data_IF_168097424561
#
_entry.id   IF_168097424561
#
_cell.length_a   1.000
_cell.length_b   1.000
_cell.length_c   1.000
_cell.angle_alpha   90.00
_cell.angle_beta   90.00
_cell.angle_gamma   90.00
#
_symmetry.space_group_name_H-M   'P 1'
#
loop_
_entity.id
_entity.type
_entity.pdbx_description
1 polymer ?
#
# COMPACT_ATOMS: atom_id res chain seq x y z
N UNK A 1 -7.69 10.50 33.47
CA UNK A 1 -6.37 10.91 32.72
C UNK A 1 -5.41 12.18 33.11
N UNK A 2 -5.55 11.65 34.97
CA UNK A 2 -4.75 12.76 35.68
C UNK A 2 -3.59 11.62 36.60
N UNK A 3 -2.65 10.95 35.78
CA UNK A 3 -1.31 10.05 36.55
C UNK A 3 -0.12 10.38 36.00
N UNK A 4 0.13 10.61 35.28
CA UNK A 4 1.13 10.92 34.42
C UNK A 4 2.33 11.96 34.68
N UNK A 5 1.66 13.17 35.56
CA UNK A 5 2.77 14.42 35.63
C UNK A 5 3.50 14.53 37.22
N UNK A 6 3.44 13.38 37.75
CA UNK A 6 3.87 13.36 39.01
C UNK A 6 5.36 12.51 38.97
N UNK A 7 5.79 12.67 38.54
CA UNK A 7 7.63 11.62 38.54
C UNK A 7 8.75 12.33 38.14
N UNK A 8 8.70 13.40 38.16
CA UNK A 8 9.81 14.91 38.15
C UNK A 8 9.71 16.22 38.82
N UNK A 9 8.97 16.05 39.92
CA UNK A 9 8.97 17.78 40.88
C UNK A 9 9.87 16.97 42.53
N UNK A 10 10.77 16.08 42.46
CA UNK A 10 11.28 16.37 43.96
C UNK A 10 12.20 15.71 43.78
N UNK A 11 13.24 16.80 43.07
CA UNK A 11 14.97 17.14 43.34
C UNK A 11 15.10 18.35 42.91
N UNK A 12 14.64 19.70 44.51
CA UNK A 12 15.25 21.13 44.31
C UNK A 12 15.29 21.34 45.92
N UNK A 13 15.83 20.70 46.80
CA UNK A 13 16.32 21.80 48.18
C UNK A 13 17.27 20.52 48.75
N UNK A 14 18.83 20.39 48.51
CA UNK A 14 19.69 20.28 49.61
C UNK A 14 20.95 20.91 49.43
N UNK A 15 20.72 22.07 50.89
CA UNK A 15 22.38 22.95 50.51
C UNK A 15 23.19 22.48 50.81
N UNK A 16 23.98 23.04 49.94
CA UNK A 16 25.55 22.61 50.32
C UNK A 16 26.37 22.81 51.82
N UNK A 17 26.97 21.47 52.26
CA UNK A 17 27.54 21.32 53.47
C UNK A 17 29.06 21.37 53.26
N UNK A 18 29.96 22.26 54.10
CA UNK A 18 31.20 22.76 53.81
C UNK A 18 31.96 21.47 53.77
N UNK A 19 32.69 21.14 53.23
CA UNK A 19 33.55 19.75 53.13
C UNK A 19 35.01 20.53 52.66
N UNK A 20 36.28 20.20 53.79
CA UNK A 20 37.45 21.17 54.12
C UNK A 20 38.04 20.95 52.82
N UNK A 21 39.06 21.73 52.53
CA UNK A 21 39.68 21.61 50.93
C UNK A 21 40.84 20.71 50.91
N UNK A 22 41.37 19.95 50.71
CA UNK A 22 42.39 18.97 50.80
C UNK A 22 42.95 19.34 49.51
N UNK A 23 44.25 19.83 49.54
CA UNK A 23 45.38 19.90 48.25
C UNK A 23 46.15 19.25 47.96
N UNK A 24 45.55 18.52 47.09
CA UNK A 24 45.98 17.38 46.64
C UNK A 24 47.22 17.90 45.10
N UNK A 25 48.47 17.27 45.32
CA UNK A 25 49.13 17.42 44.32
C UNK A 25 48.99 17.22 42.90
N UNK A 26 49.22 18.40 41.57
CA UNK A 26 48.99 17.84 40.93
C UNK A 26 49.63 17.15 39.86
N UNK A 27 48.98 15.99 39.44
CA UNK A 27 49.69 14.82 38.77
C UNK A 27 50.80 15.27 37.43
N UNK A 28 51.62 14.95 37.60
CA UNK A 28 53.12 15.69 36.98
C UNK A 28 52.16 14.25 35.70
N UNK A 29 51.94 15.18 34.04
CA UNK A 29 51.34 14.50 32.97
C UNK A 29 52.50 13.67 32.58
N UNK A 30 52.81 12.09 32.61
CA UNK A 30 53.42 11.82 32.13
C UNK A 30 52.80 10.74 31.33
N UNK A 31 52.77 10.74 30.16
CA UNK A 31 51.28 10.55 28.98
C UNK A 31 52.07 9.25 28.36
N UNK A 32 53.31 7.94 28.63
CA UNK A 32 54.10 7.50 27.96
C UNK A 32 52.91 6.12 29.05
N UNK A 33 51.96 5.61 28.35
CA UNK A 33 51.56 4.50 28.07
C UNK A 33 52.61 3.18 28.60
N UNK A 34 53.15 2.49 29.82
CA UNK A 34 54.30 1.92 30.16
C UNK A 34 53.69 0.41 29.11
N UNK A 35 55.12 -0.46 29.03
CA UNK A 35 54.76 -1.45 28.37
C UNK A 35 53.55 -2.51 28.62
N UNK A 36 52.85 -2.59 29.56
CA UNK A 36 51.72 -3.01 29.76
C UNK A 36 50.27 -2.74 29.01
N UNK A 37 50.42 -1.49 29.31
CA UNK A 37 49.57 -0.49 28.63
C UNK A 37 49.17 -0.37 26.96
N UNK A 38 50.53 -0.33 26.85
CA UNK A 38 50.86 -0.44 25.37
C UNK A 38 50.27 -1.60 24.52
N UNK A 39 50.73 -3.27 25.68
CA UNK A 39 50.21 -4.49 25.39
C UNK A 39 48.42 -4.14 25.45
N UNK A 40 47.87 -4.01 26.56
CA UNK A 40 46.70 -3.50 26.43
C UNK A 40 45.57 -3.45 25.65
N UNK A 41 46.05 -2.24 24.75
CA UNK A 41 45.87 -1.48 23.58
C UNK A 41 45.62 -2.37 22.40
N UNK A 42 47.00 -3.32 22.08
CA UNK A 42 47.11 -3.93 21.17
C UNK A 42 46.53 -5.13 21.39
N UNK A 43 46.39 -5.25 22.25
CA UNK A 43 44.66 -6.32 22.77
C UNK A 43 43.72 -6.29 22.64
N UNK A 44 43.33 -5.15 22.86
CA UNK A 44 41.64 -4.26 22.29
C UNK A 44 41.27 -4.03 21.09
N UNK A 45 42.70 -3.81 20.13
CA UNK A 45 42.73 -3.58 18.82
C UNK A 45 42.37 -4.87 17.99
N UNK A 46 43.19 -5.85 18.84
CA UNK A 46 43.29 -7.51 18.03
C UNK A 46 41.61 -7.73 18.28
N UNK A 47 41.09 -7.70 19.32
CA UNK A 47 39.77 -8.02 19.92
C UNK A 47 38.71 -7.63 18.81
N UNK A 48 38.65 -6.33 18.59
CA UNK A 48 37.32 -5.20 17.86
C UNK A 48 37.91 -5.86 16.38
N UNK A 49 38.88 -6.16 15.70
CA UNK A 49 39.40 -6.48 14.17
C UNK A 49 38.89 -7.82 14.53
N UNK A 50 39.06 -8.55 15.18
CA UNK A 50 38.31 -10.15 15.45
C UNK A 50 36.72 -10.34 15.32
N UNK A 51 36.54 -9.28 16.04
CA UNK A 51 34.62 -8.38 16.18
C UNK A 51 34.29 -8.33 14.81
N UNK A 52 34.86 -7.28 14.40
CA UNK A 52 34.47 -6.75 13.07
C UNK A 52 34.48 -7.57 11.96
N UNK A 53 35.50 -8.67 11.81
CA UNK A 53 35.92 -9.80 10.82
C UNK A 53 34.56 -10.86 11.07
N UNK A 54 33.85 -11.22 12.29
CA UNK A 54 33.41 -11.86 12.19
C UNK A 54 31.83 -11.59 12.15
N UNK A 55 31.74 -10.42 12.10
CA UNK A 55 30.25 -9.65 12.03
C UNK A 55 30.31 -9.24 10.37
N UNK A 56 31.53 -9.01 9.79
CA UNK A 56 31.38 -9.20 8.07
C UNK A 56 30.83 -10.26 7.41
N UNK A 57 31.52 -11.46 7.91
CA UNK A 57 31.57 -12.80 7.62
C UNK A 57 29.96 -13.21 7.81
N UNK A 58 29.46 -13.25 9.00
CA UNK A 58 28.11 -13.49 9.85
C UNK A 58 27.22 -12.35 8.32
N UNK A 59 27.47 -11.64 8.21
CA UNK A 59 26.44 -10.72 7.29
C UNK A 59 26.92 -11.44 5.62
N UNK A 60 27.71 -11.54 5.06
CA UNK A 60 27.70 -12.39 3.81
C UNK A 60 27.10 -13.50 4.07
N UNK A 61 27.85 -14.69 4.67
CA UNK A 61 26.69 -15.58 5.07
C UNK A 61 25.18 -15.53 4.95
N UNK A 62 24.78 -14.30 5.70
CA UNK A 62 23.40 -14.40 5.66
C UNK A 62 23.10 -14.06 4.57
N UNK A 63 23.32 -12.84 3.50
CA UNK A 63 23.18 -13.25 1.97
C UNK A 63 23.01 -13.90 1.29
N UNK A 64 24.45 -15.09 1.12
CA UNK A 64 24.77 -15.88 0.62
C UNK A 64 23.14 -17.33 1.13
N UNK A 65 23.14 -17.38 2.02
CA UNK A 65 21.88 -17.71 2.23
C UNK A 65 20.72 -17.91 1.87
N UNK A 66 20.67 -16.57 1.77
CA UNK A 66 19.14 -16.16 1.28
C UNK A 66 19.10 -15.90 0.02
N UNK A 67 20.11 -15.56 -1.07
CA UNK A 67 19.92 -15.72 -2.10
C UNK A 67 20.27 -16.84 -3.02
N UNK A 68 20.69 -18.06 -2.54
CA UNK A 68 20.32 -19.78 -2.65
C UNK A 68 19.19 -19.97 -2.30
N UNK A 69 18.39 -19.43 -0.67
CA UNK A 69 17.08 -20.33 -0.63
C UNK A 69 16.02 -19.00 -1.48
N UNK A 70 16.03 -18.16 -1.98
CA UNK A 70 15.30 -17.84 -2.92
C UNK A 70 15.30 -18.25 -4.43
N UNK A 71 16.05 -18.54 -4.90
CA UNK A 71 17.32 -19.35 -5.91
C UNK A 71 16.20 -21.02 -6.09
N UNK A 72 16.80 -21.35 -4.96
CA UNK A 72 16.03 -22.83 -4.62
C UNK A 72 14.54 -22.61 -4.68
N UNK A 73 13.52 -22.14 -4.22
CA UNK A 73 12.86 -21.57 -3.98
C UNK A 73 11.92 -21.68 -5.47
N UNK A 74 12.49 -20.17 -6.35
CA UNK A 74 11.74 -19.77 -7.46
C UNK A 74 12.24 -21.01 -8.42
N UNK A 75 13.37 -22.27 -8.35
CA UNK A 75 13.37 -23.18 -9.48
C UNK A 75 12.26 -24.23 -9.02
N UNK A 76 11.93 -24.45 -7.79
CA UNK A 76 11.09 -25.53 -7.32
C UNK A 76 9.78 -24.97 -7.89
N UNK A 77 9.66 -23.55 -7.83
CA UNK A 77 8.11 -23.27 -8.33
C UNK A 77 8.03 -22.96 -10.12
N UNK A 78 9.01 -22.86 -10.31
CA UNK A 78 9.18 -23.36 -12.30
C UNK A 78 9.22 -24.31 -12.60
N UNK A 79 9.20 -24.98 -11.97
CA UNK A 79 9.74 -26.89 -11.97
C UNK A 79 7.98 -27.40 -11.97
N UNK A 80 7.09 -27.06 -11.23
CA UNK A 80 5.47 -27.21 -10.87
C UNK A 80 5.62 -26.51 -11.80
N UNK A 81 5.03 -25.30 -11.78
CA UNK A 81 4.70 -24.30 -13.21
C UNK A 81 4.95 -24.77 -14.58
N UNK A 82 5.81 -25.16 -14.73
CA UNK A 82 6.40 -25.81 -16.28
C UNK A 82 5.50 -27.73 -16.40
N UNK A 83 5.22 -28.67 -14.70
CA UNK A 83 4.38 -29.60 -14.78
C UNK A 83 2.95 -29.46 -15.60
N UNK A 84 2.47 -28.45 -14.39
CA UNK A 84 1.16 -27.86 -14.76
C UNK A 84 0.59 -27.50 -15.65
N UNK A 85 1.52 -26.56 -16.62
CA UNK A 85 1.45 -26.29 -17.99
C UNK A 85 1.69 -27.46 -19.25
N UNK A 86 2.20 -28.44 -18.79
CA UNK A 86 2.77 -29.83 -19.81
C UNK A 86 1.49 -30.42 -19.69
N UNK A 87 0.59 -30.48 -18.78
CA UNK A 87 0.02 -31.63 -18.07
C UNK A 87 -1.74 -30.70 -18.94
N UNK A 88 -1.76 -29.67 -18.62
CA UNK A 88 -2.57 -29.04 -19.43
C UNK A 88 -2.50 -28.54 -20.87
N UNK A 89 -1.70 -28.68 -21.41
CA UNK A 89 -1.39 -28.84 -22.96
C UNK A 89 -1.44 -30.02 -23.28
N UNK A 90 -1.13 -31.25 -22.67
CA UNK A 90 -1.21 -32.75 -23.35
C UNK A 90 -3.26 -32.66 -23.54
N UNK A 91 -3.56 -32.27 -23.27
CA UNK A 91 -5.36 -32.22 -23.08
C UNK A 91 -6.08 -31.67 -24.42
N UNK A 92 -5.07 -30.85 -24.87
CA UNK A 92 -5.55 -29.78 -26.06
C UNK A 92 -4.77 -29.86 -27.39
N UNK A 93 -5.63 -30.06 -28.95
CA UNK A 93 -4.71 -30.39 -30.02
C UNK A 93 -4.25 -28.61 -30.24
N UNK A 94 -3.81 -27.81 -29.40
CA UNK A 94 -3.52 -26.61 -29.79
C UNK A 94 -2.05 -26.51 -30.03
N UNK A 95 -1.44 -27.48 -30.31
CA UNK A 95 0.26 -27.35 -30.09
C UNK A 95 0.52 -26.49 -31.87
N UNK A 96 -0.43 -26.20 -32.69
CA UNK A 96 0.32 -25.45 -33.82
C UNK A 96 0.59 -24.13 -34.07
N UNK A 97 -0.08 -23.64 -33.00
CA UNK A 97 -0.20 -21.73 -33.13
C UNK A 97 0.00 -21.02 -32.01
N UNK A 98 1.19 -21.80 -30.64
CA UNK A 98 1.72 -20.81 -29.84
C UNK A 98 3.19 -20.35 -30.42
N UNK A 99 3.35 -19.28 -30.93
CA UNK A 99 4.60 -18.86 -31.42
C UNK A 99 5.55 -18.88 -29.61
N UNK A 100 6.93 -19.48 -30.47
CA UNK A 100 7.82 -19.32 -29.53
C UNK A 100 8.31 -17.62 -28.58
N UNK A 101 7.81 -16.67 -29.19
CA UNK A 101 7.54 -15.68 -28.44
C UNK A 101 5.99 -15.83 -27.52
N UNK A 102 5.39 -16.01 -27.42
CA UNK A 102 4.48 -16.30 -26.45
C UNK A 102 4.56 -16.82 -25.80
N UNK A 103 5.15 -18.26 -25.40
CA UNK A 103 5.76 -19.14 -24.53
C UNK A 103 6.89 -18.37 -23.75
N UNK A 104 7.79 -18.00 -24.12
CA UNK A 104 9.01 -17.27 -23.96
C UNK A 104 8.63 -16.35 -22.85
N UNK A 105 7.10 -15.00 -23.74
CA UNK A 105 7.00 -14.15 -22.87
C UNK A 105 6.57 -14.95 -21.40
N UNK A 106 5.69 -15.73 -21.76
CA UNK A 106 4.87 -16.06 -20.28
C UNK A 106 5.56 -16.99 -19.36
N UNK A 107 6.80 -17.68 -19.64
CA UNK A 107 7.85 -18.32 -18.62
C UNK A 107 8.71 -17.30 -18.33
N UNK A 108 8.86 -16.43 -19.18
CA UNK A 108 9.83 -14.63 -18.57
C UNK A 108 8.80 -14.12 -17.39
N UNK A 109 7.59 -13.98 -17.32
CA UNK A 109 6.52 -13.76 -16.54
C UNK A 109 6.31 -14.20 -14.94
N UNK A 110 6.70 -15.69 -15.66
CA UNK A 110 6.68 -16.77 -14.56
C UNK A 110 7.97 -16.37 -14.12
N UNK A 111 9.55 -15.87 -14.09
CA UNK A 111 10.49 -15.85 -13.58
C UNK A 111 10.75 -14.69 -12.80
N UNK A 112 9.96 -13.84 -12.90
CA UNK A 112 9.74 -12.42 -12.57
C UNK A 112 9.28 -12.52 -11.03
N UNK A 113 9.98 -12.29 -9.92
CA UNK A 113 9.10 -12.01 -8.68
C UNK A 113 8.28 -11.18 -8.54
N UNK A 114 6.78 -11.24 -7.89
CA UNK A 114 5.73 -10.56 -8.09
C UNK A 114 6.13 -9.13 -7.25
N UNK A 115 7.13 -8.92 -6.18
CA UNK A 115 7.70 -7.85 -5.65
C UNK A 115 8.57 -6.94 -6.91
N UNK A 116 8.92 -7.47 -7.95
CA UNK A 116 9.51 -6.65 -9.24
C UNK A 116 8.57 -6.23 -10.22
N UNK A 117 7.81 -7.02 -10.70
CA UNK A 117 6.15 -6.38 -10.84
C UNK A 117 5.71 -5.67 -10.48
N UNK A 118 5.86 -5.89 -8.88
CA UNK A 118 4.94 -4.50 -8.51
C UNK A 118 6.02 -3.20 -8.27
N UNK A 119 6.87 -3.47 -8.27
CA UNK A 119 7.60 -2.27 -8.20
C UNK A 119 7.73 -1.45 -9.74
N UNK A 120 7.88 -2.63 -11.06
CA UNK A 120 7.86 -2.22 -12.41
C UNK A 120 6.11 -1.14 -12.34
N UNK A 121 4.38 -1.59 -12.21
CA UNK A 121 3.65 -1.03 -11.93
C UNK A 121 3.25 0.31 -11.04
N UNK A 122 4.17 0.28 -10.11
CA UNK A 122 4.53 1.37 -9.27
C UNK A 122 3.79 2.69 -9.50
N UNK A 123 4.48 3.11 -10.56
CA UNK A 123 4.10 4.51 -11.29
C UNK A 123 2.61 4.63 -11.61
N UNK A 124 2.15 3.54 -11.80
CA UNK A 124 0.35 3.63 -12.23
C UNK A 124 -0.20 3.79 -10.54
N UNK A 125 0.19 3.66 -9.91
CA UNK A 125 -0.26 4.22 -8.25
C UNK A 125 -0.39 5.05 -8.29
N UNK A 126 -1.43 5.96 -7.79
CA UNK A 126 -1.56 7.58 -6.81
C UNK A 126 -1.49 7.03 -5.88
N UNK A 127 -0.99 8.37 -4.70
CA UNK A 127 -1.54 8.62 -3.52
C UNK A 127 -2.27 9.74 -3.74
N UNK A 128 -3.59 9.89 -3.17
CA UNK A 128 -4.58 10.67 -3.17
C UNK A 128 -4.29 11.05 -1.65
N UNK A 129 -5.07 12.45 -2.04
CA UNK A 129 -4.85 13.33 -1.19
C UNK A 129 -6.51 14.35 -0.93
N UNK A 130 -6.77 14.44 -0.08
CA UNK A 130 -8.58 14.51 0.14
C UNK A 130 -8.41 15.90 1.57
N UNK A 131 -9.43 16.51 0.69
CA UNK A 131 -9.56 17.54 2.01
C UNK A 131 -11.12 18.42 1.90
N UNK A 132 -11.76 18.55 2.42
CA UNK A 132 -12.96 19.43 3.03
C UNK A 132 -12.66 20.82 3.38
N UNK A 133 -12.75 21.61 2.35
CA UNK A 133 -12.37 23.15 2.46
C UNK A 133 -13.24 23.65 3.62
N UNK A 134 -14.54 23.41 3.99
CA UNK A 134 -15.18 23.52 5.05
C UNK A 134 -14.93 23.96 6.27
N UNK A 135 -15.05 22.35 6.10
CA UNK A 135 -14.80 21.40 7.89
C UNK A 135 -13.16 21.60 7.83
N UNK A 136 -12.04 21.83 7.27
CA UNK A 136 -10.86 21.39 7.54
C UNK A 136 -10.01 19.92 7.48
N UNK A 137 -11.24 19.04 7.35
CA UNK A 137 -10.96 17.30 7.62
C UNK A 137 -10.63 17.35 6.18
N UNK A 138 -9.27 16.02 5.90
CA UNK A 138 -8.29 15.83 5.19
C UNK A 138 -7.89 14.32 5.96
N UNK A 139 -7.44 13.60 4.59
CA UNK A 139 -7.09 12.32 4.73
C UNK A 139 -6.17 12.11 3.54
N UNK A 140 -5.38 10.81 3.29
CA UNK A 140 -4.76 10.48 2.32
C UNK A 140 -4.53 9.01 2.28
N UNK A 141 -4.68 8.65 1.05
CA UNK A 141 -5.19 6.95 0.76
C UNK A 141 -4.63 6.76 -0.81
N UNK A 142 -4.76 5.47 -1.05
CA UNK A 142 -4.27 5.00 -2.44
C UNK A 142 -5.12 5.03 -3.91
N UNK A 143 -5.17 4.73 -4.55
CA UNK A 143 -5.74 4.85 -5.75
C UNK A 143 -4.89 4.78 -6.82
N UNK A 144 -5.04 3.92 -8.03
CA UNK A 144 -3.96 3.54 -9.25
C UNK A 144 -5.05 3.57 -10.78
N UNK A 145 -4.37 3.74 -11.65
CA UNK A 145 -4.98 4.73 -13.32
C UNK A 145 -5.71 2.96 -13.70
N UNK A 146 -6.85 3.12 -14.31
CA UNK A 146 -7.67 1.43 -14.82
C UNK A 146 -8.07 2.05 -16.31
N UNK A 147 -7.97 2.96 -16.47
CA UNK A 147 -7.76 3.15 -18.29
C UNK A 147 -6.86 4.32 -18.73
N UNK A 148 -6.48 3.75 -20.34
CA UNK A 148 -5.39 3.94 -21.14
C UNK A 148 -5.80 5.01 -21.19
N UNK A 149 -4.71 6.03 -21.89
CA UNK A 149 -4.96 7.09 -22.92
C UNK A 149 -5.48 6.65 -24.09
N UNK A 150 -6.69 6.76 -24.44
CA UNK A 150 -7.66 6.40 -25.82
C UNK A 150 -7.66 8.08 -26.82
N UNK A 151 -8.08 8.20 -27.57
CA UNK A 151 -7.99 9.10 -29.06
C UNK A 151 -10.00 9.45 -28.44
N UNK A 152 -10.77 7.93 -27.82
CA UNK A 152 -11.90 8.47 -27.42
C UNK A 152 -12.78 8.59 -25.94
N UNK A 153 -11.31 8.89 -25.22
CA UNK A 153 -11.28 9.29 -23.95
C UNK A 153 -10.31 10.15 -23.40
N UNK A 154 -10.71 11.45 -23.33
CA UNK A 154 -9.95 13.09 -23.20
C UNK A 154 -9.43 12.46 -21.56
N UNK A 155 -10.50 11.60 -21.04
CA UNK A 155 -9.45 11.81 -19.52
C UNK A 155 -9.10 10.48 -19.07
N UNK A 156 -8.65 10.43 -17.84
CA UNK A 156 -7.68 9.33 -17.42
C UNK A 156 -8.82 9.07 -15.91
N UNK A 157 -9.17 7.86 -15.20
CA UNK A 157 -9.61 7.49 -14.58
C UNK A 157 -8.58 6.83 -13.32
N UNK A 158 -9.12 6.75 -12.08
CA UNK A 158 -8.45 6.27 -10.85
C UNK A 158 -9.35 5.37 -10.56
N UNK A 159 -9.28 4.28 -9.65
CA UNK A 159 -9.86 3.16 -8.91
C UNK A 159 -9.33 3.50 -7.39
N UNK A 160 -10.59 3.53 -6.22
CA UNK A 160 -9.98 3.70 -5.14
C UNK A 160 -11.09 3.01 -4.25
N UNK A 161 -11.24 3.44 -2.89
CA UNK A 161 -12.26 2.66 -1.95
C UNK A 161 -13.16 4.06 -2.00
N UNK A 162 -14.37 3.80 -1.79
CA UNK A 162 -15.54 4.35 -1.43
C UNK A 162 -15.41 5.71 -0.41
N UNK A 163 -14.86 4.79 0.77
CA UNK A 163 -14.15 5.05 2.41
C UNK A 163 -13.28 6.40 2.13
N UNK A 164 -12.39 5.99 0.82
CA UNK A 164 -11.45 7.09 1.13
C UNK A 164 -11.67 8.34 0.33
N UNK A 165 -12.72 8.43 -0.14
CA UNK A 165 -13.53 10.13 -0.79
C UNK A 165 -14.21 10.18 -0.07
N UNK A 166 -14.91 9.57 1.17
CA UNK A 166 -16.32 10.31 1.76
C UNK A 166 -15.83 10.22 3.14
N UNK A 167 -16.55 11.12 3.89
CA UNK A 167 -16.27 11.00 5.59
C UNK A 167 -17.55 11.50 6.58
N UNK A 168 -17.49 11.28 7.41
CA UNK A 168 -18.95 11.55 8.50
C UNK A 168 -18.51 13.01 8.54
N UNK A 169 -19.46 13.38 8.41
CA UNK A 169 -20.09 14.73 8.44
C UNK A 169 -21.10 14.53 10.10
N UNK A 170 -20.87 15.98 10.97
CA UNK A 170 -22.11 16.16 11.98
C UNK A 170 -23.16 17.19 11.52
N UNK A 171 -24.05 16.47 12.00
CA UNK A 171 -25.54 17.36 11.00
C UNK A 171 -26.74 17.48 11.92
N UNK A 172 -26.78 19.11 12.00
CA UNK A 172 -27.71 18.88 13.21
C UNK A 172 -28.88 20.04 12.50
N UNK A 173 -30.12 19.72 12.48
CA UNK A 173 -30.97 20.30 11.90
C UNK A 173 -31.58 21.52 12.89
N UNK A 174 -31.47 21.06 14.20
CA UNK A 174 -31.52 23.11 15.29
C UNK A 174 -30.67 22.18 16.50
N UNK A 175 -30.33 23.31 17.39
CA UNK A 175 -29.83 23.44 18.42
C UNK A 175 -30.56 22.28 19.28
N UNK A 176 -31.77 21.84 19.23
CA UNK A 176 -32.80 20.96 20.11
C UNK A 176 -32.92 19.36 19.57
N UNK A 177 -32.35 19.30 18.27
CA UNK A 177 -32.17 18.12 17.94
C UNK A 177 -30.69 17.01 18.17
N UNK A 178 -30.74 15.78 17.98
CA UNK A 178 -29.56 15.44 18.50
C UNK A 178 -28.72 15.63 16.70
N UNK A 179 -27.71 14.97 17.37
CA UNK A 179 -26.63 15.41 16.18
C UNK A 179 -26.48 14.18 14.96
N UNK A 180 -27.31 14.15 13.88
CA UNK A 180 -27.30 13.20 12.96
C UNK A 180 -25.94 12.92 12.23
N UNK A 181 -25.35 12.17 12.03
CA UNK A 181 -24.16 11.49 10.82
C UNK A 181 -24.73 11.52 9.66
N UNK A 182 -23.97 12.94 8.57
CA UNK A 182 -23.95 11.89 7.08
C UNK A 182 -23.21 11.88 6.88
N UNK A 183 -22.88 11.06 5.38
CA UNK A 183 -21.95 11.07 4.72
C UNK A 183 -21.35 12.04 3.87
N UNK A 184 -19.82 12.46 3.81
CA UNK A 184 -20.37 13.62 2.91
C UNK A 184 -18.67 13.28 1.75
N UNK A 185 -18.81 13.80 0.80
CA UNK A 185 -17.76 13.60 -0.27
C UNK A 185 -16.53 14.75 -0.33
N UNK A 186 -15.45 14.41 -0.14
CA UNK A 186 -14.30 15.77 0.12
C UNK A 186 -14.60 16.29 -0.99
N UNK A 187 -14.72 17.59 -0.82
CA UNK A 187 -14.88 18.72 -2.13
C UNK A 187 -13.73 19.12 -2.92
N UNK A 188 -12.18 19.02 -2.34
CA UNK A 188 -11.21 18.88 -2.77
C UNK A 188 -9.89 17.58 -2.66
N UNK A 189 -9.85 16.96 -4.07
CA UNK A 189 -9.05 15.69 -4.22
C UNK A 189 -8.37 16.19 -5.10
N UNK A 190 -6.89 15.73 -4.51
CA UNK A 190 -5.68 15.34 -5.77
C UNK A 190 -4.88 14.38 -5.22
N UNK A 191 -4.33 13.85 -6.60
CA UNK A 191 -3.11 13.01 -6.46
C UNK A 191 -1.59 13.46 -7.24
N UNK A 192 -0.97 12.34 -6.59
CA UNK A 192 0.59 12.19 -7.08
C UNK A 192 0.64 10.48 -7.58
N UNK A 193 1.62 10.65 -8.59
CA UNK A 193 2.14 9.23 -8.70
C UNK A 193 3.50 9.51 -8.32
N UNK A 194 4.12 7.74 -8.38
CA UNK A 194 5.71 7.24 -7.67
C UNK A 194 6.06 8.40 -8.91
N UNK A 195 7.61 9.02 -8.08
CA UNK A 195 8.55 9.85 -8.78
C UNK A 195 7.83 11.24 -9.43
N UNK A 196 6.65 11.34 -9.24
CA UNK A 196 6.17 12.60 -9.74
C UNK A 196 5.48 13.63 -8.84
N UNK A 197 6.42 14.86 -9.02
CA UNK A 197 6.07 16.13 -8.66
C UNK A 197 4.45 16.64 -8.62
N UNK A 198 4.29 16.15 -9.87
CA UNK A 198 2.96 16.97 -10.65
C UNK A 198 1.68 16.03 -9.52
N UNK A 199 0.52 17.30 -9.22
CA UNK A 199 -0.32 17.07 -8.49
C UNK A 199 -2.04 17.26 -9.24
N UNK A 200 -2.66 15.91 -9.74
CA UNK A 200 -3.63 16.58 -10.74
C UNK A 200 -4.86 16.04 -9.63
N UNK A 201 -5.42 17.19 -10.52
CA UNK A 201 -7.14 17.25 -9.87
C UNK A 201 -8.09 16.94 -10.26
N UNK A 202 -8.63 15.55 -9.22
CA UNK A 202 -9.35 14.51 -9.24
C UNK A 202 -10.90 14.83 -8.99
N UNK A 203 -11.77 14.45 -9.54
CA UNK A 203 -13.64 14.53 -9.11
C UNK A 203 -13.98 13.07 -9.17
N UNK A 204 -14.88 13.10 -8.44
CA UNK A 204 -15.51 11.82 -8.10
C UNK A 204 -16.59 11.26 -9.14
N UNK A 205 -16.31 10.77 -10.12
CA UNK A 205 -17.37 10.27 -10.65
C UNK A 205 -18.48 8.90 -10.45
N UNK A 206 -18.22 8.14 -9.34
CA UNK A 206 -19.25 7.32 -8.55
C UNK A 206 -18.77 7.09 -7.78
N UNK A 207 -19.28 6.20 -7.11
CA UNK A 207 -18.73 5.42 -5.45
C UNK A 207 -19.95 4.72 -4.95
N UNK A 208 -19.82 3.35 -4.40
CA UNK A 208 -20.61 2.80 -3.55
C UNK A 208 -20.72 3.25 -2.34
N UNK A 209 -21.06 2.20 -1.76
CA UNK A 209 -21.36 2.25 0.03
C UNK A 209 -19.87 1.99 0.89
N UNK A 210 -19.99 3.01 1.88
CA UNK A 210 -18.98 2.70 2.92
C UNK A 210 -19.13 1.65 3.98
N UNK A 211 -18.53 0.61 3.80
CA UNK A 211 -18.31 -0.09 5.11
C UNK A 211 -19.44 -0.19 5.89
N UNK A 212 -20.31 -1.41 5.63
CA UNK A 212 -22.11 -1.83 6.22
C UNK A 212 -22.68 -0.74 6.78
N UNK A 213 -22.25 0.60 6.86
CA UNK A 213 -23.37 1.63 7.45
C UNK A 213 -24.05 1.80 6.55
N UNK A 214 -25.18 1.36 6.36
CA UNK A 214 -26.31 1.65 5.55
C UNK A 214 -26.50 3.11 5.17
N UNK A 215 -25.60 3.65 3.97
CA UNK A 215 -26.40 5.11 4.15
C UNK A 215 -27.69 4.77 3.11
N UNK A 216 -28.66 5.45 3.69
CA UNK A 216 -29.75 6.01 3.40
C UNK A 216 -30.12 5.99 1.75
N UNK A 217 -30.25 4.36 1.49
CA UNK A 217 -30.93 3.99 0.36
C UNK A 217 -30.08 3.91 -0.65
N UNK A 218 -28.65 4.58 -0.69
CA UNK A 218 -28.26 5.23 -2.24
C UNK A 218 -27.43 3.98 -2.93
N UNK A 219 -27.15 2.89 -2.31
CA UNK A 219 -27.11 1.76 -3.64
C UNK A 219 -26.18 0.28 -2.08
N UNK A 220 -26.33 -0.62 -3.05
CA UNK A 220 -26.24 -1.76 -2.45
C UNK A 220 -25.04 -1.87 -3.37
N UNK A 221 -24.36 -1.05 -3.59
CA UNK A 221 -22.73 -1.07 -4.37
C UNK A 221 -21.90 -1.26 -3.33
N UNK A 222 -20.42 -1.79 -3.58
CA UNK A 222 -19.80 -2.29 -2.34
C UNK A 222 -18.27 -1.12 -2.58
N UNK A 223 -17.48 -1.33 -1.45
CA UNK A 223 -16.72 0.38 -0.72
C UNK A 223 -15.66 1.09 -2.16
N UNK A 224 -16.41 0.78 -2.96
CA UNK A 224 -15.13 1.29 -4.85
C UNK A 224 -15.96 2.67 -5.12
N UNK A 225 -14.98 3.70 -5.50
CA UNK A 225 -14.79 4.86 -5.79
C UNK A 225 -14.72 4.95 -7.11
N UNK A 226 -14.51 5.47 -8.34
CA UNK A 226 -14.22 6.25 -9.53
C UNK A 226 -14.10 7.22 -9.74
N UNK A 227 -12.47 7.95 -10.05
CA UNK A 227 -12.59 9.55 -9.85
C UNK A 227 -11.64 9.69 -11.34
N UNK A 228 -12.03 10.77 -12.19
CA UNK A 228 -11.99 11.59 -13.06
C UNK A 228 -10.62 12.62 -12.78
N UNK A 229 -9.26 12.37 -13.40
CA UNK A 229 -8.66 13.25 -13.27
C UNK A 229 -9.12 14.22 -14.45
N UNK A 230 -8.61 15.48 -14.01
CA UNK A 230 -9.35 16.69 -15.15
C UNK A 230 -8.86 17.61 -14.96
N UNK A 231 -6.96 17.55 -14.67
CA UNK A 231 -5.99 18.63 -15.06
C UNK A 231 -5.21 18.85 -13.91
N UNK A 232 -3.58 19.33 -14.00
CA UNK A 232 -2.88 19.63 -13.46
C UNK A 232 -2.84 20.90 -12.53
N UNK A 233 -3.21 20.58 -11.31
CA UNK A 233 -2.86 21.73 -10.27
C UNK A 233 -1.62 22.73 -10.34
N UNK A 234 -1.69 23.57 -10.69
CA UNK A 234 -0.71 24.59 -10.94
C UNK A 234 -1.25 26.05 -10.32
N UNK A 235 -0.74 26.57 -9.02
CA UNK A 235 -0.79 28.16 -8.53
C UNK A 235 -2.34 28.76 -7.89
N UNK A 236 -2.42 27.01 -7.30
CA UNK A 236 -4.56 27.01 -6.96
C UNK A 236 -5.21 27.39 -8.46
N UNK A 237 -4.77 26.95 -9.95
CA UNK A 237 -5.82 26.68 -10.84
C UNK A 237 -5.11 25.58 -11.30
N UNK A 238 -6.21 24.63 -11.99
CA UNK A 238 -6.24 23.92 -12.68
C UNK A 238 -6.33 23.64 -14.12
N UNK A 239 -4.82 23.41 -15.23
CA UNK A 239 -4.78 23.48 -16.48
C UNK A 239 -4.83 21.51 -16.81
N UNK A 240 -4.79 22.44 -18.38
CA UNK A 240 -5.52 20.96 -19.07
C UNK A 240 -3.68 20.20 -18.53
N UNK A 241 -4.26 18.82 -18.44
CA UNK A 241 -3.12 17.87 -18.08
C UNK A 241 -3.65 16.66 -17.65
N UNK A 242 -2.58 15.34 -18.45
CA UNK A 242 -3.36 14.05 -18.16
C UNK A 242 -1.66 13.22 -18.14
N UNK A 243 -1.71 12.35 -16.60
CA UNK A 243 -0.30 11.53 -16.61
C UNK A 243 0.01 10.94 -17.74
N UNK A 244 1.24 10.18 -17.93
CA UNK A 244 1.38 9.40 -19.16
C UNK A 244 2.01 8.32 -18.62
N UNK A 245 1.41 8.07 -17.61
CA UNK A 245 1.90 6.70 -17.00
C UNK A 245 0.61 5.36 -17.72
N UNK A 246 0.77 4.46 -17.65
CA UNK A 246 -0.04 2.76 -17.79
C UNK A 246 -0.80 2.79 -17.33
N UNK A 247 -1.81 2.17 -17.05
CA UNK A 247 -3.08 1.86 -16.70
C UNK A 247 -2.57 0.52 -15.81
N UNK A 248 -3.07 0.17 -14.92
CA UNK A 248 -3.08 -1.57 -14.68
C UNK A 248 -4.27 -1.81 -15.26
N UNK A 249 -4.39 -3.53 -15.55
CA UNK A 249 -5.59 -4.28 -16.22
C UNK A 249 -5.86 -5.04 -15.20
N UNK A 250 -7.50 -4.94 -15.42
CA UNK A 250 -8.13 -5.79 -14.01
C UNK A 250 -7.99 -7.36 -14.89
N UNK A 251 -7.51 -8.07 -13.79
CA UNK A 251 -7.88 -9.33 -14.02
C UNK A 251 -9.55 -10.06 -14.85
N UNK A 252 -8.74 -10.67 -15.70
CA UNK A 252 -10.38 -11.16 -16.06
C UNK A 252 -10.68 -12.94 -15.38
N UNK A 253 -9.69 -13.70 -14.55
CA UNK A 253 -9.87 -14.37 -13.77
C UNK A 253 -10.25 -14.10 -12.46
N UNK A 254 -10.83 -14.44 -11.30
CA UNK A 254 -10.66 -14.53 -10.09
C UNK A 254 -9.08 -14.89 -9.73
N UNK A 255 -9.15 -14.10 -8.16
CA UNK A 255 -8.07 -14.96 -7.65
C UNK A 255 -8.51 -16.30 -6.84
N UNK A 256 -6.84 -16.88 -7.05
CA UNK A 256 -7.09 -18.33 -6.36
C UNK A 256 -6.64 -18.84 -4.75
N UNK A 257 -6.76 -19.16 -4.32
CA UNK A 257 -6.17 -19.87 -3.24
C UNK A 257 -4.72 -20.01 -3.31
N UNK A 258 -3.55 -19.50 -2.52
CA UNK A 258 -2.33 -19.59 -2.66
C UNK A 258 -1.80 -18.57 -4.07
N UNK A 259 -2.66 -17.86 -4.47
CA UNK A 259 -1.80 -17.28 -5.66
C UNK A 259 -0.65 -16.22 -5.07
N UNK A 260 0.13 -16.28 -5.33
CA UNK A 260 1.61 -15.09 -4.89
C UNK A 260 0.35 -13.48 -5.37
N UNK A 261 1.05 -12.50 -4.41
CA UNK A 261 0.53 -11.43 -4.41
C UNK A 261 1.22 -10.17 -4.07
N UNK A 262 1.37 -9.08 -4.90
CA UNK A 262 1.69 -7.39 -4.36
C UNK A 262 0.45 -6.68 -4.05
N UNK A 263 0.69 -6.30 -3.04
CA UNK A 263 -0.40 -4.75 -2.54
C UNK A 263 0.82 -3.25 -2.63
N UNK A 264 0.02 -2.76 -3.56
CA UNK A 264 1.05 -1.30 -3.69
C UNK A 264 0.32 -0.25 -2.90
N UNK A 265 0.78 0.52 -2.49
CA UNK A 265 0.28 1.25 -1.37
C UNK A 265 0.96 2.88 -0.98
N UNK A 266 0.37 4.08 -0.44
CA UNK A 266 1.09 5.24 0.45
C UNK A 266 0.78 5.10 1.64
N UNK A 267 1.13 3.90 2.74
CA UNK A 267 1.36 4.07 4.05
C UNK A 267 1.25 5.06 4.65
N UNK A 268 0.29 5.47 5.36
CA UNK A 268 0.33 7.20 6.50
C UNK A 268 1.84 7.02 7.21
N UNK A 269 2.07 8.08 7.38
CA UNK A 269 3.34 8.82 8.72
C UNK A 269 4.64 8.76 7.37
N UNK A 270 4.60 8.16 6.27
CA UNK A 270 5.99 7.19 5.81
C UNK A 270 6.86 8.46 5.08
N UNK A 271 5.81 9.32 4.90
CA UNK A 271 5.80 10.85 3.37
C UNK A 271 6.70 10.19 2.38
N UNK A 272 6.55 8.89 2.25
CA UNK A 272 7.47 8.19 0.83
C UNK A 272 5.96 7.89 -0.02
N UNK A 273 6.81 8.01 -1.38
CA UNK A 273 5.89 7.56 -2.89
C UNK A 273 6.10 5.70 -2.10
N UNK A 274 4.84 5.58 -3.25
CA UNK A 274 4.32 3.80 -2.68
C UNK A 274 5.25 3.00 -2.34
N UNK A 275 4.78 2.05 -1.17
CA UNK A 275 5.34 1.00 0.10
C UNK A 275 4.25 -0.33 -1.10
N UNK A 276 5.51 -1.33 -1.43
CA UNK A 276 5.27 -2.59 -1.63
C UNK A 276 5.42 -3.74 -0.44
N UNK A 277 4.25 -4.50 -0.34
CA UNK A 277 4.08 -5.64 0.51
C UNK A 277 3.83 -7.08 -0.11
N UNK A 278 4.65 -8.10 -0.34
CA UNK A 278 4.23 -9.45 -0.75
C UNK A 278 3.50 -10.06 -0.03
N UNK A 279 2.86 -11.21 -0.61
CA UNK A 279 1.95 -12.17 0.47
C UNK A 279 1.21 -12.99 -0.90
N UNK A 280 0.71 -14.36 -0.16
CA UNK A 280 -0.74 -15.12 -0.71
C UNK A 280 -1.67 -14.65 -0.57
N UNK A 281 -3.03 -14.99 -1.21
CA UNK A 281 -4.05 -15.14 -1.42
C UNK A 281 -4.23 -16.31 -0.42
N UNK A 282 -4.91 -16.02 0.74
CA UNK A 282 -5.22 -17.21 2.13
C UNK A 282 -6.48 -17.93 1.76
N UNK A 283 -7.46 -16.53 1.34
CA UNK A 283 -9.06 -17.22 1.10
C UNK A 283 -9.57 -16.26 0.42
N UNK A 284 -10.70 -16.69 -0.69
CA UNK A 284 -11.34 -16.25 -1.60
C UNK A 284 -12.99 -16.18 -1.69
N UNK A 285 -13.62 -15.20 -2.06
CA UNK A 285 -15.19 -15.65 -1.79
C UNK A 285 -15.94 -15.24 -0.72
N UNK A 286 -15.10 -14.47 0.15
CA UNK A 286 -15.20 -14.30 1.76
C UNK A 286 -16.79 -13.24 1.18
N UNK A 287 -17.46 -13.07 2.36
CA UNK A 287 -18.49 -12.50 2.83
C UNK A 287 -18.79 -11.96 4.14
N UNK A 288 -18.10 -10.20 4.40
CA UNK A 288 -17.82 -10.05 5.89
C UNK A 288 -18.85 -9.64 6.05
N UNK A 289 -19.64 -9.70 7.14
CA UNK A 289 -20.73 -8.57 7.76
C UNK A 289 -20.49 -7.54 8.43
N UNK A 290 -21.29 -6.39 8.09
CA UNK A 290 -20.69 -5.23 8.07
C UNK A 290 -20.09 -4.45 6.90
N UNK A 291 -18.90 -5.20 6.16
CA UNK A 291 -18.29 -4.46 5.14
C UNK A 291 -19.07 -3.77 3.95
N UNK A 292 -20.64 -3.79 3.81
CA UNK A 292 -20.73 -4.00 2.75
C UNK A 292 -21.14 -4.85 1.96
N UNK A 293 -21.60 -4.52 0.18
CA UNK A 293 -21.73 -5.54 -0.40
C UNK A 293 -20.30 -5.95 -1.32
N UNK A 294 -20.40 -6.99 -1.68
CA UNK A 294 -19.24 -7.49 -2.85
C UNK A 294 -18.68 -9.29 -1.98
N UNK A 295 -17.49 -9.20 -2.96
CA UNK A 295 -16.56 -10.44 -2.08
C UNK A 295 -15.38 -10.00 -2.08
N UNK A 296 -14.83 -10.47 -0.85
CA UNK A 296 -13.50 -10.35 -0.45
C UNK A 296 -12.43 -11.61 -0.46
N UNK A 297 -11.10 -10.85 -0.95
CA UNK A 297 -10.26 -12.10 -0.61
C UNK A 297 -9.57 -11.60 0.59
N UNK A 298 -8.76 -12.82 1.25
CA UNK A 298 -7.56 -12.74 2.30
C UNK A 298 -6.59 -12.95 1.74
N UNK A 299 -5.17 -12.20 3.03
CA UNK A 299 -3.75 -11.97 2.18
C UNK A 299 -3.14 -12.24 3.64
N UNK A 300 -2.05 -12.59 3.70
CA UNK A 300 -0.98 -12.48 4.72
C UNK A 300 0.07 -11.41 4.07
N UNK A 301 -0.32 -10.75 2.94
CA UNK A 301 0.56 -9.30 2.51
C UNK A 301 0.23 -8.34 3.65
N UNK A 302 1.23 -7.59 4.36
CA UNK A 302 1.15 -6.57 4.99
C UNK A 302 0.19 -5.46 4.65
N UNK A 303 -0.97 -4.89 5.33
CA UNK A 303 -1.78 -4.12 4.83
C UNK A 303 -1.65 -2.80 6.48
N UNK A 304 -1.95 -2.05 6.29
CA UNK A 304 -1.35 -0.48 7.26
C UNK A 304 -2.74 1.00 6.69
N UNK A 305 -2.87 1.69 7.34
CA UNK A 305 -3.51 2.68 6.79
C UNK A 305 -2.78 3.52 5.87
N UNK A 306 -3.54 4.19 5.26
CA UNK A 306 -2.93 4.55 3.66
C UNK A 306 -3.03 3.32 2.90
N UNK A 307 -2.74 2.44 2.98
CA UNK A 307 -2.55 1.43 1.75
C UNK A 307 -4.23 0.92 0.89
N UNK A 308 -5.34 1.26 2.03
CA UNK A 308 -6.56 1.11 1.37
C UNK A 308 -6.93 2.13 0.04
N UNK A 309 -7.85 1.17 -0.71
CA UNK A 309 -7.34 1.64 -2.33
C UNK A 309 -6.44 1.87 -3.32
N UNK A 310 -5.25 0.76 -2.92
CA UNK A 310 -4.38 0.46 -3.36
C UNK A 310 -5.31 -0.81 -4.17
N UNK A 311 -4.19 -1.38 -5.35
CA UNK A 311 -4.30 -2.40 -5.99
C UNK A 311 -3.56 -3.79 -5.24
N UNK A 312 -4.02 -4.73 -5.39
CA UNK A 312 -3.55 -6.06 -4.98
C UNK A 312 -3.11 -6.24 -6.28
N UNK A 313 -1.75 -7.00 -7.03
CA UNK A 313 -1.79 -7.43 -7.99
C UNK A 313 -1.05 -8.77 -7.91
N UNK A 314 -1.32 -9.73 -9.14
CA UNK A 314 -0.79 -10.95 -9.36
C UNK A 314 0.80 -10.87 -9.99
N UNK A 315 1.27 -11.99 -10.61
CA UNK A 315 2.87 -12.10 -10.91
C UNK A 315 2.74 -11.37 -12.06
N UNK A 316 1.43 -11.73 -12.96
CA UNK A 316 1.52 -10.40 -14.27
C UNK A 316 1.18 -8.96 -13.96
N UNK A 317 0.93 -8.32 -13.32
CA UNK A 317 0.79 -7.34 -13.06
C UNK A 317 -0.69 -6.82 -13.15
N UNK A 318 -1.42 -7.71 -13.31
CA UNK A 318 -2.97 -7.65 -13.43
C UNK A 318 -3.41 -7.48 -11.80
N UNK A 319 -4.22 -6.87 -11.74
CA UNK A 319 -5.37 -6.34 -10.44
C UNK A 319 -6.25 -7.38 -10.24
N UNK A 320 -5.90 -8.09 -9.19
CA UNK A 320 -6.70 -8.99 -8.44
C UNK A 320 -8.04 -8.69 -6.96
N UNK A 321 -7.27 -7.91 -6.42
CA UNK A 321 -8.24 -6.87 -5.91
C UNK A 321 -8.22 -5.55 -5.24
N UNK A 322 -8.68 -4.77 -4.67
CA UNK A 322 -8.33 -3.41 -3.81
C UNK A 322 -8.31 -3.68 -2.47
N UNK A 323 -7.24 -3.42 -1.89
CA UNK A 323 -6.76 -3.35 -0.60
C UNK A 323 -7.74 -2.06 -0.39
N UNK A 324 -8.66 -3.21 1.17
CA UNK A 324 -9.58 -3.03 1.90
C UNK A 324 -9.30 -2.46 3.28
N UNK A 325 -8.79 -3.33 4.05
CA UNK A 325 -8.53 -2.93 5.46
C UNK A 325 -7.89 -4.03 5.98
N UNK A 326 -7.94 -4.02 7.54
CA UNK A 326 -6.90 -5.46 8.17
C UNK A 326 -7.95 -5.19 9.03
N UNK A 327 -8.36 -6.66 9.57
CA UNK A 327 -9.81 -6.65 11.14
C UNK A 327 -8.60 -6.46 11.90
N UNK A 328 -8.81 -5.57 12.86
CA UNK A 328 -7.80 -4.87 14.01
C UNK A 328 -8.28 -6.02 14.74
N UNK A 329 -8.21 -6.78 15.60
CA UNK A 329 -8.51 -7.86 16.15
C UNK A 329 -7.68 -7.99 17.42
N UNK A 330 -7.22 -8.07 18.48
CA UNK A 330 -5.98 -7.93 19.18
C UNK A 330 -5.53 -9.40 18.98
N UNK A 331 -6.51 -10.71 18.74
CA UNK A 331 -6.07 -12.07 19.20
C UNK A 331 -5.86 -12.53 16.94
N UNK A 332 -5.88 -11.44 16.34
CA UNK A 332 -5.77 -12.14 15.42
C UNK A 332 -4.65 -11.08 14.09
N UNK A 333 -3.71 -11.77 14.31
CA UNK A 333 -2.24 -11.02 13.56
C UNK A 333 -2.40 -11.46 12.29
N UNK A 334 -1.69 -10.59 10.94
CA UNK A 334 -1.43 -10.34 9.76
C UNK A 334 -2.80 -10.76 8.97
N UNK A 335 -4.11 -10.42 9.37
CA UNK A 335 -5.01 -10.50 8.40
C UNK A 335 -5.57 -9.56 7.11
N UNK A 336 -4.46 -9.50 5.99
CA UNK A 336 -5.21 -8.41 5.20
C UNK A 336 -6.07 -9.02 4.36
N UNK A 337 -7.33 -7.69 4.17
CA UNK A 337 -8.65 -7.97 3.13
C UNK A 337 -8.57 -6.81 1.92
N UNK A 338 -9.00 -7.34 0.73
CA UNK A 338 -9.32 -6.94 -0.08
C UNK A 338 -10.63 -7.08 -1.09
N UNK A 339 -11.54 -6.36 -1.35
CA UNK A 339 -12.92 -6.67 -2.56
C UNK A 339 -11.79 -7.32 -3.69
N UNK A 340 -12.89 -8.39 -4.43
CA UNK A 340 -12.11 -9.60 -5.01
C UNK A 340 -12.36 -9.09 -6.62
N UNK A 341 -11.71 -9.20 -7.56
CA UNK A 341 -11.79 -8.75 -8.85
C UNK A 341 -13.04 -8.71 -9.36
N UNK A 342 -13.94 -9.67 -8.88
CA UNK A 342 -14.90 -10.01 -9.72
C UNK A 342 -16.07 -8.72 -8.79
N UNK A 343 -15.80 -8.61 -7.99
CA UNK A 343 -16.33 -7.37 -7.21
C UNK A 343 -16.36 -6.18 -7.98
N UNK A 344 -14.83 -5.93 -8.05
CA UNK A 344 -14.46 -4.61 -8.93
C UNK A 344 -15.24 -4.53 -10.53
N UNK A 345 -14.83 -5.58 -11.25
CA UNK A 345 -15.42 -5.43 -12.77
C UNK A 345 -17.02 -5.49 -12.80
N UNK A 346 -17.36 -6.01 -11.84
CA UNK A 346 -19.12 -5.86 -11.46
C UNK A 346 -19.99 -4.61 -11.03
N UNK A 347 -18.65 -3.43 -10.62
CA UNK A 347 -18.95 -2.22 -9.99
C UNK A 347 -18.45 -1.34 -11.26
N UNK A 348 -17.44 -1.55 -11.88
CA UNK A 348 -17.05 -0.86 -13.26
C UNK A 348 -17.83 -0.92 -14.07
N UNK A 349 -18.95 -2.13 -14.34
CA UNK A 349 -20.00 -2.21 -15.27
C UNK A 349 -21.16 -1.44 -15.15
N UNK A 350 -21.55 -1.52 -14.12
CA UNK A 350 -22.16 -0.81 -13.18
C UNK A 350 -22.47 1.07 -13.37
N UNK A 351 -20.70 1.27 -12.69
CA UNK A 351 -20.74 2.28 -12.80
C UNK A 351 -20.60 3.21 -14.34
N UNK A 352 -20.40 2.65 -15.70
CA UNK A 352 -20.20 2.68 -16.88
C UNK A 352 -21.82 3.49 -17.58
N UNK A 353 -22.49 3.10 -16.80
CA UNK A 353 -24.31 3.39 -17.30
C UNK A 353 -24.46 4.64 -16.69
N UNK A 354 -24.81 5.79 -17.88
CA UNK A 354 -25.19 6.83 -17.37
C UNK A 354 -26.27 7.14 -16.05
N UNK A 355 -26.60 6.70 -16.01
CA UNK A 355 -27.65 6.78 -14.80
C UNK A 355 -27.18 6.50 -13.41
N UNK A 356 -26.29 5.81 -13.09
CA UNK A 356 -25.01 4.87 -12.10
C UNK A 356 -24.23 5.86 -11.80
N UNK A 357 -23.98 7.09 -12.37
CA UNK A 357 -23.00 7.81 -12.47
C UNK A 357 -23.36 9.37 -11.91
N UNK A 358 -22.22 10.20 -11.41
CA UNK A 358 -22.39 11.45 -11.09
C UNK A 358 -22.31 12.81 -11.85
N UNK A 359 -21.92 12.15 -13.37
CA UNK A 359 -21.38 12.92 -14.41
C UNK A 359 -23.01 12.60 -15.93
N UNK A 360 -23.94 11.70 -15.57
CA UNK A 360 -24.78 11.21 -16.29
C UNK A 360 -24.43 11.24 -17.65
N UNK A 361 -23.16 10.29 -17.53
CA UNK A 361 -22.60 9.76 -19.14
C UNK A 361 -22.13 8.30 -18.94
N UNK A 362 -22.19 7.83 -20.37
CA UNK A 362 -21.99 6.43 -20.96
C UNK A 362 -20.21 6.33 -20.24
N UNK A 363 -19.73 5.93 -19.89
CA UNK A 363 -18.37 6.32 -19.34
C UNK A 363 -17.76 4.78 -19.97
N UNK A 364 -16.60 4.91 -20.94
CA UNK A 364 -15.90 3.71 -21.93
C UNK A 364 -15.22 3.33 -20.68
N UNK A 365 -15.38 3.01 -19.38
CA UNK A 365 -14.11 2.14 -18.81
C UNK A 365 -14.07 1.08 -19.49
N UNK A 366 -13.17 0.63 -20.30
CA UNK A 366 -12.70 -0.61 -21.22
C UNK A 366 -11.41 -1.36 -19.45
N UNK A 367 -12.15 -2.50 -19.83
CA UNK A 367 -11.73 -3.95 -18.90
C UNK A 367 -10.29 -4.25 -19.52
#
# INVERSE_FOLDING_TARGET
MDDFNNFFDDQRNTQPEHTPVYHTPSPKNNNKLGPVGIMCVVIAVVMCIVVLVNVIVLASLKQTIAEEYASSISASMQKQYREAIDEALKGTNIVGDITDAATQKALEALKTNVGQVANSKSASVARLTMYDTSSGSGGTATGFLITDKTTDSPYRYVLTNAHCVRYEKPYKISYLSPTEIKWATYNYITCSFDGDTTNYKLEVVAYGAYKGKQLSAESNQPDIAILRIVGIVSNSTVAEGQPSYDSLKIASANATRGMAVALIGNPEGVGTTNSISTGVISQTGITISGWGSGKFVMTDAAVNGGNSGGPMIDILGNVVGIVESKLVDESIDNMGFGLDVSTIRNFIDWASKADNNLLNQNLNLTL
#
